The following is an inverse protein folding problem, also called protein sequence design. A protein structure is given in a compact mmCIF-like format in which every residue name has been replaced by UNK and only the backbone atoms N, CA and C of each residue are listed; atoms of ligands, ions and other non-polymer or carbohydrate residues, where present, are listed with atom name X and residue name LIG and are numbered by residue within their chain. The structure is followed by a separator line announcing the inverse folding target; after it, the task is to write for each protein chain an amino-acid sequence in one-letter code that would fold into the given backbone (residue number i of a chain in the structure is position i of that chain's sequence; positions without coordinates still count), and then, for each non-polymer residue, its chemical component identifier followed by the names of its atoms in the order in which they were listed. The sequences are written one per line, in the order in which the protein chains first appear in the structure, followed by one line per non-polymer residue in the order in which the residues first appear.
data_IF_925914564543
#
_entry.id   IF_925914564543
#
_cell.length_a   1.000
_cell.length_b   1.000
_cell.length_c   1.000
_cell.angle_alpha   90.00
_cell.angle_beta   90.00
_cell.angle_gamma   90.00
#
_symmetry.space_group_name_H-M   'P 1'
#
loop_
_entity.id
_entity.type
_entity.pdbx_description
1 polymer ?
#
# COMPACT_ATOMS: atom_id res chain seq x y z
N UNK A 1 57.42 4.34 0.31
CA UNK A 1 56.41 4.10 -0.68
C UNK A 1 56.06 2.82 -0.78
N UNK A 2 56.98 1.67 -0.62
CA UNK A 2 56.29 0.29 -1.12
C UNK A 2 56.18 -0.28 0.00
N UNK A 3 55.77 0.00 1.60
CA UNK A 3 55.19 -0.17 2.66
C UNK A 3 54.04 0.15 3.26
N UNK A 4 53.58 1.30 2.24
CA UNK A 4 52.27 1.65 2.14
C UNK A 4 51.11 1.51 1.58
N UNK A 5 51.52 1.19 0.22
CA UNK A 5 50.85 0.23 -0.77
C UNK A 5 50.72 -1.46 -0.34
N UNK A 6 51.35 -2.26 0.66
CA UNK A 6 51.38 -3.10 0.85
C UNK A 6 50.38 -3.30 2.54
N UNK A 7 50.41 -2.47 3.27
CA UNK A 7 49.30 -2.59 4.25
C UNK A 7 47.93 -2.02 3.58
N UNK A 8 47.94 -1.06 2.68
CA UNK A 8 46.47 -1.11 1.93
C UNK A 8 46.11 -2.32 1.45
N UNK A 9 47.00 -3.19 0.80
CA UNK A 9 46.46 -4.21 0.36
C UNK A 9 45.72 -5.52 1.26
N UNK A 10 46.66 -5.27 2.66
CA UNK A 10 46.66 -6.15 3.93
C UNK A 10 44.98 -6.02 4.28
N UNK A 11 44.59 -4.97 4.41
CA UNK A 11 43.15 -4.31 4.96
C UNK A 11 42.08 -5.07 4.03
N UNK A 12 42.37 -4.62 2.25
CA UNK A 12 41.89 -4.70 1.79
C UNK A 12 41.52 -6.60 1.54
N UNK A 13 42.24 -7.68 1.93
CA UNK A 13 42.18 -8.52 1.52
C UNK A 13 42.42 -9.54 2.66
N UNK A 14 41.59 -9.30 4.14
CA UNK A 14 41.96 -9.47 5.23
C UNK A 14 39.51 -9.89 5.53
N UNK A 15 39.33 -8.34 5.20
CA UNK A 15 37.87 -8.15 5.71
C UNK A 15 37.44 -7.59 3.82
N UNK A 16 36.97 -8.59 3.29
CA UNK A 16 36.48 -8.84 1.97
C UNK A 16 35.23 -6.97 1.98
N UNK A 17 36.13 -5.86 1.30
CA UNK A 17 34.98 -5.13 1.03
C UNK A 17 34.34 -5.26 0.02
N UNK A 18 33.91 -6.34 -0.10
CA UNK A 18 32.45 -6.37 -0.82
C UNK A 18 31.11 -7.13 -0.19
N UNK A 19 31.82 -7.91 1.08
CA UNK A 19 30.87 -8.81 2.16
C UNK A 19 29.69 -7.14 2.55
N UNK A 20 30.83 -5.93 3.02
CA UNK A 20 30.39 -4.96 3.53
C UNK A 20 29.55 -4.08 2.59
N UNK A 21 30.08 -3.87 1.41
CA UNK A 21 29.72 -2.54 0.43
C UNK A 21 29.07 -3.43 -0.32
N UNK A 22 28.48 -4.74 -0.74
CA UNK A 22 27.45 -4.83 -1.80
C UNK A 22 26.38 -5.69 -0.89
N UNK A 23 26.21 -5.69 0.56
CA UNK A 23 25.08 -6.50 1.46
C UNK A 23 24.91 -4.91 2.09
N UNK A 24 26.16 -3.47 2.10
CA UNK A 24 25.56 -2.64 2.97
C UNK A 24 25.20 -3.01 4.55
N UNK A 25 25.74 -4.31 4.94
CA UNK A 25 25.38 -4.86 6.29
C UNK A 25 25.48 -3.39 7.29
N UNK A 26 26.60 -2.76 6.96
CA UNK A 26 26.76 -1.30 8.47
C UNK A 26 25.74 -0.98 8.30
N UNK A 27 24.24 -0.64 7.76
CA UNK A 27 23.71 0.02 7.37
C UNK A 27 22.26 -0.31 8.37
N UNK A 28 22.24 -1.78 8.74
CA UNK A 28 21.56 -2.27 9.89
C UNK A 28 22.17 -1.97 11.58
N UNK A 29 21.35 -1.96 12.28
CA UNK A 29 22.02 -1.41 13.72
C UNK A 29 22.93 -2.45 14.24
N UNK A 30 22.19 -3.55 14.30
CA UNK A 30 22.82 -5.11 14.92
C UNK A 30 24.21 -4.91 14.71
N UNK A 31 24.14 -5.04 12.92
CA UNK A 31 25.57 -5.32 12.58
C UNK A 31 26.75 -4.55 12.89
N UNK A 32 25.96 -3.24 12.85
CA UNK A 32 27.13 -2.09 13.43
C UNK A 32 27.97 -2.18 14.53
N UNK A 33 26.60 -2.81 15.74
CA UNK A 33 27.33 -3.06 17.07
C UNK A 33 27.99 -4.06 16.92
N UNK A 34 27.68 -5.02 16.68
CA UNK A 34 28.61 -6.33 16.12
C UNK A 34 29.53 -6.37 15.71
N UNK A 35 29.69 -5.60 14.75
CA UNK A 35 31.00 -4.92 13.93
C UNK A 35 31.98 -4.15 14.93
N UNK A 36 31.60 -3.41 15.80
CA UNK A 36 32.43 -2.61 17.07
C UNK A 36 32.98 -3.75 18.07
N UNK A 37 31.79 -4.49 18.73
CA UNK A 37 32.18 -5.76 19.27
C UNK A 37 33.58 -6.34 18.98
N UNK A 38 33.39 -6.74 17.64
CA UNK A 38 34.41 -7.46 17.04
C UNK A 38 35.62 -6.80 16.62
N UNK A 39 35.76 -5.43 16.36
CA UNK A 39 36.68 -4.97 16.17
C UNK A 39 38.07 -4.47 17.61
N UNK A 40 37.19 -5.16 19.31
CA UNK A 40 37.83 -4.73 20.22
C UNK A 40 39.27 -5.85 20.02
N UNK A 41 38.61 -7.00 19.32
CA UNK A 41 40.02 -8.29 19.19
C UNK A 41 41.02 -7.88 18.06
N UNK A 42 41.14 -6.87 18.02
CA UNK A 42 42.02 -6.31 16.75
C UNK A 42 42.93 -5.19 16.97
N UNK A 43 43.99 -5.01 16.31
CA UNK A 43 45.34 -4.48 16.91
C UNK A 43 44.85 -2.80 16.85
N UNK A 44 45.58 -1.95 17.61
CA UNK A 44 44.81 -0.25 18.02
C UNK A 44 44.99 0.45 16.54
N UNK A 45 46.21 0.25 15.74
CA UNK A 45 46.57 0.90 14.77
C UNK A 45 45.30 0.11 14.14
N UNK A 46 44.63 -0.73 13.56
CA UNK A 46 44.30 -1.30 12.32
C UNK A 46 42.75 -1.27 12.59
N UNK A 47 42.21 -1.06 14.19
CA UNK A 47 40.68 -0.69 14.57
C UNK A 47 40.80 0.69 13.93
N UNK A 48 41.46 1.77 14.52
CA UNK A 48 41.22 3.27 14.32
C UNK A 48 41.05 3.22 12.57
N UNK A 49 41.88 2.55 12.15
CA UNK A 49 41.70 3.03 10.75
C UNK A 49 40.13 1.91 10.17
N UNK A 50 39.99 1.23 10.65
CA UNK A 50 38.63 0.24 10.40
C UNK A 50 37.13 1.38 10.77
N UNK A 51 37.35 1.99 11.84
CA UNK A 51 36.78 3.09 12.72
C UNK A 51 36.15 4.08 11.76
N UNK A 52 37.62 4.79 11.07
CA UNK A 52 37.30 5.94 10.45
C UNK A 52 36.71 5.63 8.73
N UNK A 53 36.82 4.38 8.52
CA UNK A 53 36.73 3.88 6.92
C UNK A 53 34.98 4.02 6.47
N UNK A 54 35.09 2.93 7.73
CA UNK A 54 33.14 2.74 8.00
C UNK A 54 32.66 3.78 8.51
N UNK A 55 33.00 5.04 8.93
CA UNK A 55 32.19 5.98 10.05
C UNK A 55 31.54 5.29 10.98
N UNK A 56 31.79 4.86 11.58
CA UNK A 56 31.42 3.95 12.70
C UNK A 56 30.52 4.61 14.25
N UNK A 57 31.77 5.73 14.44
CA UNK A 57 31.14 6.21 15.47
C UNK A 57 29.94 7.01 14.96
N UNK A 58 29.73 7.62 14.35
CA UNK A 58 28.92 8.24 13.27
C UNK A 58 27.76 8.01 13.22
N UNK A 59 27.68 6.41 12.72
CA UNK A 59 26.66 5.08 12.64
C UNK A 59 26.00 4.78 14.07
N UNK A 60 27.18 4.18 14.76
CA UNK A 60 26.27 4.21 16.61
C UNK A 60 25.70 5.72 16.81
N UNK A 61 26.19 6.45 16.66
CA UNK A 61 25.55 8.13 17.71
C UNK A 61 23.92 7.56 16.72
N UNK A 62 24.09 7.40 16.20
CA UNK A 62 22.51 7.47 14.70
C UNK A 62 21.48 6.84 15.37
N UNK A 63 22.25 5.65 15.23
CA UNK A 63 21.23 4.06 16.20
C UNK A 63 20.85 4.02 17.72
N UNK A 64 22.28 4.62 18.54
CA UNK A 64 21.79 5.03 19.72
C UNK A 64 20.80 6.08 19.80
N UNK A 65 20.69 7.22 19.54
CA UNK A 65 19.75 8.12 19.23
C UNK A 65 18.37 7.42 19.20
N UNK A 66 18.05 6.46 17.71
CA UNK A 66 17.36 6.21 17.45
C UNK A 66 16.57 5.07 18.54
N UNK A 67 17.75 4.01 18.65
CA UNK A 67 16.82 3.38 19.71
C UNK A 67 16.63 3.55 20.90
N UNK A 68 17.03 4.77 21.23
CA UNK A 68 16.89 5.12 22.47
C UNK A 68 15.62 6.24 22.96
N UNK A 69 14.92 6.91 21.20
CA UNK A 69 13.54 7.51 20.61
C UNK A 69 13.06 6.16 21.32
N UNK A 70 13.43 4.73 20.85
CA UNK A 70 12.67 3.91 20.69
C UNK A 70 11.98 3.53 22.21
N UNK A 71 12.81 3.46 22.72
CA UNK A 71 12.77 3.20 23.96
C UNK A 71 12.06 4.50 25.20
N UNK A 72 11.97 5.70 25.27
CA UNK A 72 11.62 6.75 25.79
C UNK A 72 10.38 6.93 25.05
N UNK A 73 9.83 6.82 24.16
CA UNK A 73 8.68 6.77 23.68
C UNK A 73 7.19 6.07 23.21
N UNK A 74 6.14 6.51 23.74
CA UNK A 74 5.24 5.54 23.08
C UNK A 74 4.28 5.35 22.11
N UNK A 75 3.74 4.17 22.01
CA UNK A 75 2.99 4.25 20.13
C UNK A 75 2.64 5.22 19.62
N UNK A 76 2.17 5.61 20.38
CA UNK A 76 1.18 7.17 19.96
C UNK A 76 2.11 7.99 19.35
N UNK A 77 2.94 8.53 19.87
CA UNK A 77 4.17 9.29 19.37
C UNK A 77 5.17 8.79 18.22
N UNK A 78 5.16 7.21 17.69
CA UNK A 78 5.90 6.76 17.12
C UNK A 78 5.21 6.77 15.76
N UNK A 79 4.30 6.88 15.92
CA UNK A 79 2.83 6.53 14.53
C UNK A 79 2.98 7.85 13.75
N UNK A 80 3.51 9.02 14.47
CA UNK A 80 3.75 10.87 13.75
C UNK A 80 5.22 10.82 13.37
N UNK A 81 6.10 9.86 13.74
CA UNK A 81 7.47 9.83 13.13
C UNK A 81 7.56 9.35 11.59
N UNK A 82 8.74 9.43 10.91
CA UNK A 82 9.25 8.95 9.97
C UNK A 82 9.77 7.18 10.26
N UNK A 83 9.71 7.25 11.40
CA UNK A 83 10.64 6.02 11.91
C UNK A 83 9.17 4.63 12.06
N UNK A 84 8.81 4.61 11.07
CA UNK A 84 7.84 4.00 10.82
C UNK A 84 8.00 2.40 11.01
N UNK A 85 7.72 1.78 11.70
CA UNK A 85 7.98 0.62 12.71
C UNK A 85 7.38 -0.33 11.51
N UNK A 86 8.28 -1.93 11.74
CA UNK A 86 7.99 -2.84 11.64
C UNK A 86 6.76 -3.48 11.77
N UNK A 87 5.75 -3.06 10.75
CA UNK A 87 4.08 -3.75 10.71
C UNK A 87 4.30 -4.60 10.62
N UNK A 88 3.63 -5.63 11.03
CA UNK A 88 3.57 -6.96 10.79
C UNK A 88 3.42 -6.94 9.30
N UNK A 89 3.92 -7.48 8.51
CA UNK A 89 3.38 -8.41 7.06
C UNK A 89 2.03 -8.61 6.98
N UNK A 90 1.64 -7.79 6.16
CA UNK A 90 -0.09 -8.08 6.19
C UNK A 90 -0.17 -8.76 5.07
N UNK A 91 -0.87 -10.16 5.37
CA UNK A 91 -0.90 -11.34 4.15
C UNK A 91 -2.21 -10.65 3.05
N UNK A 92 -2.87 -9.40 3.45
CA UNK A 92 -3.99 -9.17 2.41
C UNK A 92 -3.23 -7.63 1.89
N UNK A 93 -2.85 -7.29 0.63
CA UNK A 93 -2.54 -6.01 -0.10
C UNK A 93 -3.47 -5.87 -1.26
N UNK A 94 -3.84 -4.48 -1.01
CA UNK A 94 -5.10 -3.55 -2.08
C UNK A 94 -4.07 -2.74 -2.88
N UNK A 95 -4.64 -2.87 -4.06
CA UNK A 95 -3.70 -1.79 -5.36
C UNK A 95 -4.69 -1.14 -5.74
N UNK A 96 -4.60 0.53 -5.32
CA UNK A 96 -5.74 1.39 -5.58
C UNK A 96 -5.53 2.16 -6.91
N UNK A 97 -5.91 2.80 -8.00
CA UNK A 97 -5.39 3.50 -8.82
C UNK A 97 -4.83 5.03 -8.38
N UNK A 98 -5.45 5.26 -7.53
CA UNK A 98 -5.23 6.91 -6.45
C UNK A 98 -5.10 6.47 -5.01
N UNK A 99 -3.74 7.51 -5.14
CA UNK A 99 -3.83 7.73 -3.40
C UNK A 99 -5.13 8.43 -2.28
N UNK A 100 -5.75 8.82 -3.27
CA UNK A 100 -6.89 9.63 -2.75
C UNK A 100 -7.85 8.54 -2.05
N UNK A 101 -8.06 7.55 -2.64
CA UNK A 101 -8.96 6.35 -2.90
C UNK A 101 -8.43 5.44 -1.49
N UNK A 102 -6.92 5.15 -1.67
CA UNK A 102 -6.32 4.37 -0.76
C UNK A 102 -6.42 5.20 0.76
N UNK A 103 -6.74 6.51 1.08
CA UNK A 103 -6.58 7.43 2.02
C UNK A 103 -8.44 7.26 2.66
N UNK A 104 -9.25 7.34 1.48
CA UNK A 104 -10.34 7.25 1.82
C UNK A 104 -10.92 5.60 2.51
N UNK A 105 -10.72 5.13 1.75
CA UNK A 105 -10.66 3.29 2.12
C UNK A 105 -10.12 3.42 3.70
N UNK A 106 -8.65 3.52 3.79
CA UNK A 106 -8.36 3.11 5.08
C UNK A 106 -9.58 3.77 6.62
N UNK A 107 -9.06 4.93 6.13
CA UNK A 107 -10.25 5.90 6.45
C UNK A 107 -11.20 5.70 7.37
N UNK A 108 -12.73 5.38 5.99
CA UNK A 108 -13.84 4.39 6.24
C UNK A 108 -13.69 3.03 7.07
N UNK A 109 -12.59 2.30 6.89
CA UNK A 109 -12.90 1.40 7.53
C UNK A 109 -12.56 1.52 9.49
N UNK A 110 -11.31 2.44 9.52
CA UNK A 110 -11.31 2.64 10.73
C UNK A 110 -12.37 3.20 11.21
N UNK A 111 -13.73 4.58 10.98
CA UNK A 111 -14.74 4.66 11.17
C UNK A 111 -15.25 3.88 11.38
N UNK A 112 -15.86 2.82 10.51
CA UNK A 112 -16.29 1.90 10.55
C UNK A 112 -16.27 0.80 11.26
N UNK A 113 -14.88 0.13 12.12
CA UNK A 113 -14.29 -0.96 13.06
C UNK A 113 -14.30 -0.07 14.40
N UNK A 114 -14.50 1.48 14.60
CA UNK A 114 -14.19 2.20 16.03
C UNK A 114 -12.24 2.32 16.33
N UNK A 115 -11.82 2.48 15.24
CA UNK A 115 -10.69 2.99 15.20
C UNK A 115 -9.49 1.80 15.00
N UNK A 116 -9.95 0.40 14.69
CA UNK A 116 -9.19 -1.11 14.28
C UNK A 116 -8.39 -0.75 13.22
N UNK A 117 -6.97 -1.26 13.36
CA UNK A 117 -6.23 -0.95 11.80
C UNK A 117 -6.83 -1.89 11.05
N UNK A 118 -6.58 -1.62 9.22
CA UNK A 118 -7.32 -2.67 8.57
C UNK A 118 -6.30 -4.06 9.06
N UNK A 119 -6.53 -5.42 8.54
CA UNK A 119 -5.70 -6.37 8.41
C UNK A 119 -4.94 -6.61 6.79
N UNK A 120 -5.43 -5.89 6.10
CA UNK A 120 -5.00 -5.45 4.85
C UNK A 120 -4.06 -4.03 4.64
N UNK A 121 -3.35 -3.95 4.15
CA UNK A 121 -2.61 -2.87 3.66
C UNK A 121 -2.99 -2.46 1.94
N UNK A 122 -2.89 -1.03 1.71
CA UNK A 122 -3.44 -0.49 0.67
C UNK A 122 -2.24 0.14 0.35
N UNK A 123 -1.89 0.08 -1.08
CA UNK A 123 -0.63 0.75 -2.00
C UNK A 123 -1.41 1.23 -3.01
N UNK A 124 -1.18 2.25 -3.17
CA UNK A 124 -1.32 3.14 -4.54
C UNK A 124 -0.91 2.62 -5.75
N UNK A 125 -0.57 2.49 -6.97
CA UNK A 125 0.29 2.23 -8.05
C UNK A 125 0.34 3.27 -8.58
N UNK A 126 1.26 3.83 -8.13
CA UNK A 126 1.94 5.37 -8.97
C UNK A 126 1.70 5.02 -10.69
N UNK A 127 1.65 6.06 -11.73
CA UNK A 127 2.03 6.01 -12.79
C UNK A 127 3.28 6.48 -12.62
N UNK A 128 3.94 5.37 -13.44
CA UNK A 128 5.29 5.64 -13.67
C UNK A 128 5.42 6.30 -14.70
N UNK A 129 6.04 7.30 -15.23
CA UNK A 129 6.85 8.07 -16.00
C UNK A 129 6.68 7.65 -17.60
N UNK A 130 6.37 6.42 -17.69
CA UNK A 130 5.98 5.78 -19.08
C UNK A 130 4.40 6.48 -19.79
N UNK A 131 4.76 7.42 -20.38
CA UNK A 131 3.69 7.76 -21.00
C UNK A 131 2.86 6.76 -21.86
N UNK A 132 1.49 6.35 -21.40
CA UNK A 132 0.35 6.05 -21.77
C UNK A 132 -0.30 5.02 -21.27
N UNK A 133 -0.38 4.66 -20.46
CA UNK A 133 -1.64 3.38 -19.61
C UNK A 133 -2.14 3.77 -18.81
N UNK A 134 -3.52 4.13 -18.51
CA UNK A 134 -4.35 4.54 -17.45
C UNK A 134 -4.95 3.79 -16.05
N UNK A 135 -5.03 4.08 -15.15
CA UNK A 135 -5.08 3.93 -13.89
C UNK A 135 -5.30 2.74 -13.92
N UNK A 136 -6.38 2.01 -14.01
CA UNK A 136 -7.00 0.73 -14.23
C UNK A 136 -6.05 -0.37 -14.82
N UNK A 137 -5.78 0.17 -15.85
CA UNK A 137 -4.39 -0.67 -16.89
C UNK A 137 -3.45 -1.17 -16.06
N UNK A 138 -2.76 -0.03 -15.40
CA UNK A 138 -1.79 -0.60 -14.47
C UNK A 138 -2.10 -1.60 -13.30
N UNK A 139 -3.21 -1.45 -12.70
CA UNK A 139 -3.66 -2.08 -11.69
C UNK A 139 -3.31 -3.56 -12.03
N UNK A 140 -3.99 -4.05 -13.29
CA UNK A 140 -4.18 -4.66 -13.77
C UNK A 140 -2.82 -5.47 -14.34
N UNK A 141 -2.12 -4.39 -15.02
CA UNK A 141 -0.98 -5.35 -14.92
C UNK A 141 0.34 -5.60 -14.57
N UNK A 142 0.23 -4.87 -13.21
CA UNK A 142 1.02 -5.82 -12.30
C UNK A 142 0.47 -6.55 -11.30
N UNK A 143 -0.91 -6.93 -11.22
CA UNK A 143 -1.63 -8.23 -11.17
C UNK A 143 -0.71 -9.23 -11.36
N UNK A 144 -1.40 -9.05 -13.09
CA UNK A 144 -1.30 -10.04 -13.89
C UNK A 144 0.52 -10.55 -13.99
N UNK A 145 1.73 -9.54 -13.80
CA UNK A 145 2.80 -10.11 -13.89
C UNK A 145 3.02 -10.80 -12.35
N UNK A 146 2.63 -10.29 -11.49
CA UNK A 146 2.68 -11.18 -10.01
C UNK A 146 2.02 -12.83 -10.05
N UNK A 147 1.04 -12.55 -10.65
CA UNK A 147 0.42 -13.54 -10.90
C UNK A 147 1.07 -15.09 -11.93
N UNK A 148 1.64 -14.60 -12.97
CA UNK A 148 2.57 -15.40 -13.65
C UNK A 148 4.30 -16.16 -13.57
N UNK A 149 4.47 -14.99 -12.26
CA UNK A 149 5.50 -15.29 -11.96
C UNK A 149 5.41 -16.10 -10.71
N UNK A 150 6.92 -16.47 -10.51
CA UNK A 150 6.74 -18.22 -9.80
C UNK A 150 7.19 -17.86 -8.45
N UNK A 151 5.95 -17.63 -7.34
CA UNK A 151 6.24 -17.27 -6.27
C UNK A 151 6.58 -18.53 -5.70
N UNK A 152 7.11 -18.02 -4.24
CA UNK A 152 7.70 -19.10 -3.19
C UNK A 152 6.54 -19.40 -2.59
N UNK A 153 6.18 -20.61 -1.21
CA UNK A 153 5.20 -20.59 -0.77
C UNK A 153 4.67 -19.82 0.18
N UNK A 154 5.47 -19.07 0.48
CA UNK A 154 5.16 -17.53 1.67
C UNK A 154 4.29 -16.59 0.70
N UNK A 155 4.70 -16.66 -0.36
CA UNK A 155 3.93 -15.35 -1.55
C UNK A 155 2.47 -16.31 -1.69
N UNK A 156 2.82 -17.45 -2.00
CA UNK A 156 1.42 -18.13 -2.14
C UNK A 156 0.33 -18.08 -1.10
N UNK A 157 0.74 -17.30 -0.04
CA UNK A 157 -0.43 -17.12 1.42
C UNK A 157 -0.54 -15.76 1.67
N UNK A 158 -0.06 -14.77 0.44
CA UNK A 158 -0.40 -13.58 0.42
C UNK A 158 -1.67 -13.47 -0.78
N UNK A 159 -2.61 -12.39 -0.57
CA UNK A 159 -3.97 -11.94 -0.95
C UNK A 159 -3.61 -10.76 -1.67
N UNK A 160 -3.67 -10.83 -2.67
CA UNK A 160 -3.90 -9.03 -3.66
C UNK A 160 -4.49 -9.07 -4.37
N UNK A 161 -5.27 -7.86 -4.10
CA UNK A 161 -6.56 -7.47 -4.60
C UNK A 161 -6.48 -6.11 -5.36
N UNK A 162 -6.76 -6.07 -6.49
CA UNK A 162 -6.31 -4.83 -7.50
C UNK A 162 -8.05 -4.38 -7.48
N UNK A 163 -7.83 -2.45 -6.77
CA UNK A 163 -9.44 -2.13 -6.88
C UNK A 163 -9.61 -1.37 -8.27
N UNK A 164 -10.83 -1.58 -9.16
CA UNK A 164 -10.81 -0.86 -10.48
C UNK A 164 -12.15 0.16 -9.75
N UNK A 165 -12.36 1.09 -10.42
CA UNK A 165 -13.58 1.87 -10.70
C UNK A 165 -14.55 1.29 -11.13
N UNK A 166 -16.18 1.19 -11.26
CA UNK A 166 -16.66 0.42 -11.86
C UNK A 166 -17.34 2.10 -12.43
N UNK A 167 -16.37 2.55 -13.17
CA UNK A 167 -16.39 3.39 -14.31
C UNK A 167 -16.06 2.57 -15.65
N UNK A 168 -16.37 3.51 -16.97
CA UNK A 168 -16.27 3.15 -18.44
C UNK A 168 -14.95 2.26 -18.40
N UNK A 169 -13.60 2.97 -17.30
CA UNK A 169 -12.35 2.42 -18.08
C UNK A 169 -12.32 1.29 -16.98
N UNK A 170 -12.43 0.95 -15.66
CA UNK A 170 -12.05 -0.30 -14.72
C UNK A 170 -13.08 -1.09 -15.52
N UNK A 171 -14.44 -0.74 -15.89
CA UNK A 171 -15.11 -1.99 -16.14
C UNK A 171 -14.13 -2.86 -17.30
N UNK A 172 -13.90 -2.01 -18.60
CA UNK A 172 -12.88 -2.37 -19.60
C UNK A 172 -11.80 -2.86 -18.83
N UNK A 173 -10.89 -2.89 -18.04
CA UNK A 173 -9.88 -3.21 -18.07
C UNK A 173 -10.19 -4.32 -17.28
N UNK A 174 -11.57 -4.61 -15.94
CA UNK A 174 -11.94 -6.06 -15.89
C UNK A 174 -12.66 -6.98 -16.71
N UNK A 175 -12.74 -6.42 -17.84
CA UNK A 175 -13.69 -7.43 -19.10
C UNK A 175 -12.66 -7.85 -19.62
N UNK A 176 -11.63 -7.28 -20.40
CA UNK A 176 -10.22 -7.18 -21.19
C UNK A 176 -9.55 -8.62 -21.33
N UNK A 177 -9.43 -8.51 -19.81
CA UNK A 177 -9.03 -10.01 -19.61
C UNK A 177 -9.63 -11.10 -19.41
N UNK A 178 -9.19 -12.10 -20.24
CA UNK A 178 -10.18 -13.23 -20.54
C UNK A 178 -9.48 -14.66 -20.45
N UNK A 179 -8.22 -14.96 -20.81
CA UNK A 179 -7.69 -15.81 -21.37
C UNK A 179 -6.77 -16.46 -19.48
N UNK A 180 -6.86 -15.73 -18.43
CA UNK A 180 -6.12 -16.15 -17.14
C UNK A 180 -7.22 -16.07 -16.43
N UNK A 181 -8.49 -15.70 -16.46
CA UNK A 181 -9.59 -14.82 -15.05
C UNK A 181 -10.53 -15.87 -15.19
N UNK A 182 -10.44 -16.13 -13.86
CA UNK A 182 -11.92 -16.88 -13.16
C UNK A 182 -12.71 -15.97 -12.82
N UNK A 183 -13.99 -15.50 -13.36
CA UNK A 183 -15.22 -15.30 -12.78
C UNK A 183 -15.69 -15.84 -11.51
N UNK A 184 -15.50 -14.95 -10.22
CA UNK A 184 -16.23 -15.49 -8.85
C UNK A 184 -17.54 -15.26 -8.33
N UNK A 185 -17.81 -13.42 -8.95
CA UNK A 185 -19.40 -12.68 -9.16
C UNK A 185 -18.73 -12.15 -9.57
N UNK A 186 -20.13 -11.21 -10.09
CA UNK A 186 -20.21 -10.37 -11.10
C UNK A 186 -19.15 -9.19 -11.04
N UNK A 187 -18.66 -9.07 -9.67
CA UNK A 187 -17.59 -7.42 -9.62
C UNK A 187 -16.04 -8.71 -9.40
N UNK A 188 -16.07 -9.75 -8.81
CA UNK A 188 -14.81 -10.34 -8.72
C UNK A 188 -13.89 -11.07 -9.57
N UNK A 189 -13.21 -10.91 -10.12
CA UNK A 189 -12.39 -12.19 -10.77
C UNK A 189 -10.84 -12.71 -10.04
N UNK A 190 -10.41 -13.97 -10.24
CA UNK A 190 -9.23 -14.56 -9.70
C UNK A 190 -8.50 -14.73 -11.22
N UNK A 191 -7.40 -14.37 -11.06
CA UNK A 191 -6.21 -15.40 -11.76
C UNK A 191 -5.65 -16.60 -11.42
N UNK A 192 -6.41 -17.40 -12.42
CA UNK A 192 -6.29 -18.86 -11.99
C UNK A 192 -6.16 -19.42 -10.78
N UNK A 193 -5.20 -20.16 -10.08
CA UNK A 193 -5.23 -21.21 -8.76
C UNK A 193 -4.36 -20.20 -7.60
N UNK A 194 -4.07 -18.86 -8.30
CA UNK A 194 -3.50 -17.80 -7.32
C UNK A 194 -4.09 -17.40 -6.32
N UNK A 195 -3.97 -16.28 -5.29
CA UNK A 195 -4.69 -15.67 -4.44
C UNK A 195 -4.61 -13.74 -4.70
N UNK A 196 -4.43 -13.92 -6.03
CA UNK A 196 -4.67 -12.48 -6.69
C UNK A 196 -5.95 -12.26 -7.43
N UNK A 197 -6.57 -10.84 -7.27
CA UNK A 197 -7.57 -10.53 -7.69
C UNK A 197 -8.12 -9.68 -7.89
N UNK A 198 -8.99 -9.02 -9.19
CA UNK A 198 -9.65 -7.80 -9.74
C UNK A 198 -11.19 -7.87 -8.86
N UNK A 199 -11.11 -6.56 -8.19
CA UNK A 199 -12.57 -5.92 -7.61
C UNK A 199 -12.64 -4.75 -8.38
N UNK A 200 -13.76 -5.31 -9.20
CA UNK A 200 -14.67 -4.15 -9.43
C UNK A 200 -15.29 -3.47 -8.02
N UNK A 201 -15.16 -2.44 -8.21
CA UNK A 201 -15.87 -1.42 -7.06
C UNK A 201 -17.78 -1.95 -7.23
N UNK A 202 -17.70 -2.63 -6.00
CA UNK A 202 -19.41 -2.90 -6.09
C UNK A 202 -20.31 -1.40 -5.38
N UNK A 203 -21.44 -1.74 -6.48
CA UNK A 203 -22.38 -0.97 -6.19
C UNK A 203 -23.35 -1.27 -5.03
N UNK A 204 -23.62 -0.50 -4.34
CA UNK A 204 -24.50 -0.69 -3.33
C UNK A 204 -26.03 -1.42 -3.68
N UNK A 205 -26.74 -2.40 -3.11
CA UNK A 205 -28.14 -2.57 -4.19
C UNK A 205 -28.64 -2.29 -2.50
N UNK A 206 -29.10 -0.38 -2.95
CA UNK A 206 -29.89 0.61 -2.48
C UNK A 206 -30.59 1.05 -3.64
N UNK A 207 -32.20 1.21 -3.29
CA UNK A 207 -32.31 2.28 -4.36
C UNK A 207 -31.87 3.08 -5.25
N UNK A 208 -31.27 3.72 -4.30
CA UNK A 208 -30.85 5.18 -4.73
C UNK A 208 -29.59 5.10 -5.81
N UNK A 209 -29.31 4.16 -5.65
CA UNK A 209 -27.79 3.35 -6.42
C UNK A 209 -28.05 2.64 -7.60
N UNK A 210 -29.36 2.01 -7.84
CA UNK A 210 -29.69 0.74 -9.41
C UNK A 210 -29.78 1.84 -10.42
N UNK A 211 -29.59 3.55 -10.55
CA UNK A 211 -29.39 3.73 -11.54
C UNK A 211 -27.71 3.64 -12.65
N UNK A 212 -26.77 3.72 -11.27
CA UNK A 212 -25.56 3.15 -11.50
C UNK A 212 -25.27 1.65 -12.13
N UNK A 213 -26.34 0.47 -12.22
CA UNK A 213 -26.31 -0.59 -12.90
C UNK A 213 -26.14 -0.36 -14.33
N UNK A 214 -25.65 0.14 -15.00
CA UNK A 214 -25.90 0.33 -16.64
C UNK A 214 -25.43 -0.84 -17.02
N UNK A 215 -25.80 -1.16 -18.07
CA UNK A 215 -25.28 -2.09 -19.28
C UNK A 215 -24.23 -1.46 -20.40
N UNK A 216 -24.21 -0.54 -20.92
CA UNK A 216 -23.29 -0.22 -21.80
C UNK A 216 -22.38 0.97 -20.76
N UNK A 217 -20.90 0.11 -21.22
CA UNK A 217 -19.86 0.61 -20.59
C UNK A 217 -19.42 1.98 -20.76
N UNK A 218 -19.99 3.09 -21.76
CA UNK A 218 -19.95 4.00 -21.68
C UNK A 218 -20.55 5.11 -21.04
N UNK A 219 -21.62 4.53 -20.12
CA UNK A 219 -22.57 5.20 -18.79
C UNK A 219 -22.44 4.72 -17.59
N UNK A 220 -20.77 4.17 -17.41
CA UNK A 220 -20.63 3.66 -16.37
C UNK A 220 -19.77 4.82 -15.38
N UNK A 221 -20.06 5.02 -14.36
CA UNK A 221 -19.95 5.99 -13.89
C UNK A 221 -19.67 6.02 -11.97
N UNK A 222 -19.24 5.29 -11.67
CA UNK A 222 -19.24 4.80 -10.46
C UNK A 222 -18.15 4.59 -9.47
N UNK A 223 -17.28 5.46 -8.94
CA UNK A 223 -16.04 5.85 -8.04
C UNK A 223 -16.18 5.75 -6.52
N UNK A 224 -15.06 5.82 -5.88
CA UNK A 224 -14.55 5.46 -4.04
C UNK A 224 -15.74 6.79 -3.31
N UNK A 225 -15.72 7.75 -4.27
CA UNK A 225 -16.34 8.74 -4.30
C UNK A 225 -18.02 8.68 -3.83
N UNK A 226 -18.64 7.87 -4.35
CA UNK A 226 -19.78 7.71 -4.55
C UNK A 226 -20.56 6.45 -3.74
N UNK A 227 -19.72 6.08 -2.87
CA UNK A 227 -20.32 5.40 -1.65
C UNK A 227 -20.72 6.28 -0.62
N UNK A 228 -20.04 7.79 -0.84
CA UNK A 228 -20.90 8.78 0.33
C UNK A 228 -22.16 9.15 -0.39
N UNK A 229 -23.43 9.59 0.48
CA UNK A 229 -24.61 9.74 0.48
C UNK A 229 -24.57 11.05 -0.69
N UNK A 230 -25.74 11.08 -1.84
CA UNK A 230 -25.86 12.35 -2.75
C UNK A 230 -25.17 13.87 -1.75
N UNK A 231 -26.43 13.86 -0.75
CA UNK A 231 -26.70 15.06 -0.17
C UNK A 231 -25.03 15.71 0.60
N UNK A 232 -24.36 14.69 1.17
CA UNK A 232 -23.31 14.77 1.82
C UNK A 232 -22.18 15.32 0.45
N UNK A 233 -22.24 14.79 -0.75
CA UNK A 233 -21.85 15.32 -2.10
C UNK A 233 -21.92 16.85 -2.68
N UNK A 234 -23.45 16.90 -2.31
CA UNK A 234 -23.85 18.00 -2.93
C UNK A 234 -22.86 19.07 -1.81
N UNK A 235 -23.65 18.80 -0.57
CA UNK A 235 -22.83 19.93 0.51
C UNK A 235 -21.34 20.12 0.33
N UNK A 236 -20.55 19.09 -0.34
CA UNK A 236 -19.11 19.41 -0.67
C UNK A 236 -18.95 19.62 -1.89
N UNK A 237 -19.93 20.38 -2.84
CA UNK A 237 -19.43 21.04 -4.09
C UNK A 237 -19.29 19.43 -5.35
N UNK A 238 -19.23 18.24 -5.17
CA UNK A 238 -18.13 17.32 -5.78
C UNK A 238 -19.31 16.61 -6.32
N UNK A 239 -20.36 17.27 -7.06
CA UNK A 239 -21.30 16.48 -8.12
C UNK A 239 -21.64 17.10 -9.01
N UNK A 240 -21.85 16.48 -10.29
CA UNK A 240 -22.37 17.19 -11.65
C UNK A 240 -23.66 15.91 -11.85
N UNK A 241 -24.70 16.96 -12.07
CA UNK A 241 -25.85 15.88 -12.28
C UNK A 241 -25.75 15.69 -13.80
N UNK A 242 -25.62 14.06 -14.38
CA UNK A 242 -26.20 14.22 -15.93
C UNK A 242 -27.17 14.18 -16.77
N UNK A 243 -27.29 13.80 -17.67
CA UNK A 243 -28.57 13.73 -18.48
C UNK A 243 -29.15 12.70 -18.27
N UNK A 244 -28.45 11.10 -17.87
CA UNK A 244 -29.33 10.05 -17.13
C UNK A 244 -30.05 10.23 -15.65
N UNK A 245 -30.70 10.12 -15.81
CA UNK A 245 -31.82 10.07 -14.37
C UNK A 245 -31.32 9.36 -12.66
N UNK A 246 -31.03 10.06 -11.94
CA UNK A 246 -30.46 9.70 -10.96
C UNK A 246 -28.88 9.35 -10.70
N UNK A 247 -28.03 9.58 -12.09
CA UNK A 247 -26.55 9.69 -11.93
C UNK A 247 -26.14 10.66 -11.84
N UNK A 248 -25.20 10.90 -11.20
CA UNK A 248 -24.06 11.83 -11.18
C UNK A 248 -22.82 11.49 -11.41
N UNK A 249 -22.06 12.75 -12.18
CA UNK A 249 -20.91 12.35 -11.99
C UNK A 249 -20.01 13.09 -11.32
N UNK A 250 -19.05 12.38 -10.61
CA UNK A 250 -17.37 13.37 -9.42
C UNK A 250 -16.72 14.06 -9.91
N UNK A 251 -17.30 15.65 -9.65
CA UNK A 251 -16.21 16.44 -10.14
C UNK A 251 -15.67 17.25 -8.98
N UNK A 252 -15.48 18.44 -9.35
CA UNK A 252 -15.08 19.54 -8.07
C UNK A 252 -13.78 18.86 -7.94
N UNK A 253 -13.27 19.50 -6.24
CA UNK A 253 -11.64 18.96 -5.87
C UNK A 253 -10.93 18.10 -4.67
N UNK A 254 -10.98 17.04 -5.43
CA UNK A 254 -10.95 15.90 -4.86
C UNK A 254 -9.95 15.49 -3.53
N UNK A 255 -8.78 16.51 -3.88
CA UNK A 255 -7.86 16.88 -2.55
C UNK A 255 -8.30 17.28 -1.34
N UNK A 256 -9.19 18.23 -1.80
CA UNK A 256 -9.68 18.75 -0.55
C UNK A 256 -10.81 17.92 -0.33
N UNK A 257 -11.64 17.62 -0.96
CA UNK A 257 -12.50 16.55 -0.58
C UNK A 257 -12.01 15.38 0.57
N UNK A 258 -11.10 14.86 -0.05
CA UNK A 258 -10.16 13.85 0.64
C UNK A 258 -9.98 14.42 2.43
N UNK A 259 -9.35 15.58 2.44
CA UNK A 259 -8.99 16.35 3.45
C UNK A 259 -10.55 16.50 4.36
N UNK A 260 -11.43 16.89 4.10
CA UNK A 260 -12.39 16.76 4.85
C UNK A 260 -13.07 15.44 5.12
N UNK A 261 -12.66 14.60 4.27
CA UNK A 261 -13.38 13.08 4.61
C UNK A 261 -12.64 12.81 5.74
N UNK A 262 -11.01 13.07 5.25
CA UNK A 262 -10.03 12.32 6.64
C UNK A 262 -10.34 12.60 7.74
N UNK A 263 -11.14 13.76 8.16
CA UNK A 263 -11.64 14.71 9.22
C UNK A 263 -13.07 14.22 9.80
N UNK A 264 -13.80 13.48 8.60
CA UNK A 264 -15.40 13.34 9.59
C UNK A 264 -15.23 12.00 9.90
N UNK A 265 -15.71 11.47 11.40
CA UNK A 265 -15.71 9.97 12.00
C UNK A 265 -17.33 9.63 12.56
N UNK A 266 -18.26 10.41 11.90
CA UNK A 266 -19.87 10.40 12.02
C UNK A 266 -19.54 8.39 11.17
N UNK A 267 -19.76 7.63 11.62
CA UNK A 267 -19.70 6.10 10.61
C UNK A 267 -21.27 6.12 9.58
N UNK A 268 -22.61 6.96 9.79
CA UNK A 268 -23.43 6.90 8.89
C UNK A 268 -22.53 7.36 7.69
N UNK A 269 -21.69 8.61 7.67
CA UNK A 269 -21.11 8.80 6.69
C UNK A 269 -20.31 8.18 5.60
N UNK A 270 -20.07 6.96 6.40
CA UNK A 270 -19.40 5.61 6.00
C UNK A 270 -19.99 4.55 5.37
N UNK A 271 -21.34 4.40 6.13
CA UNK A 271 -22.16 3.45 5.82
C UNK A 271 -22.25 2.50 4.47
N UNK A 272 -21.82 3.36 3.85
CA UNK A 272 -22.03 2.26 2.25
C UNK A 272 -20.47 1.56 1.67
N UNK A 273 -19.79 2.22 2.49
CA UNK A 273 -18.52 1.49 2.65
C UNK A 273 -18.60 0.00 2.67
N UNK A 274 -19.76 -0.30 3.66
CA UNK A 274 -19.25 -1.67 4.19
C UNK A 274 -19.80 -2.72 2.73
N UNK A 275 -20.13 -2.28 1.82
CA UNK A 275 -20.75 -3.17 0.43
C UNK A 275 -19.17 -3.39 -0.06
N UNK A 276 -18.14 -2.57 -0.05
CA UNK A 276 -17.10 -2.64 -0.57
C UNK A 276 -15.77 -3.58 0.12
N UNK A 277 -15.84 -3.22 1.66
CA UNK A 277 -15.45 -4.50 2.96
C UNK A 277 -15.54 -5.34 2.87
N UNK A 278 -17.20 -5.56 3.00
CA UNK A 278 -18.13 -7.11 2.59
C UNK A 278 -17.43 -8.19 1.63
N UNK A 279 -17.05 -7.52 0.16
CA UNK A 279 -16.37 -8.15 -0.52
C UNK A 279 -15.01 -8.69 -0.80
N UNK A 280 -14.22 -7.32 0.19
CA UNK A 280 -12.89 -7.71 0.02
C UNK A 280 -12.71 -8.82 1.59
N UNK A 281 -13.69 -8.77 2.44
CA UNK A 281 -13.64 -9.18 3.73
C UNK A 281 -14.25 -11.13 3.35
N UNK A 282 -14.79 -11.64 2.45
CA UNK A 282 -15.53 -12.39 1.53
C UNK A 282 -14.25 -13.26 0.48
N UNK A 283 -13.52 -12.10 -0.03
CA UNK A 283 -12.29 -12.73 -0.66
C UNK A 283 -10.93 -13.31 0.53
N UNK A 284 -11.15 -12.29 1.36
CA UNK A 284 -10.31 -12.84 2.56
C UNK A 284 -10.70 -14.00 3.57
N UNK A 285 -12.18 -14.42 3.50
CA UNK A 285 -12.77 -15.08 4.78
C UNK A 285 -12.51 -14.56 5.63
N UNK A 286 -12.96 -13.16 5.79
CA UNK A 286 -12.45 -12.47 7.04
C UNK A 286 -13.80 -11.92 7.78
N UNK A 287 -14.22 -12.09 9.09
CA UNK A 287 -15.60 -12.20 9.50
C UNK A 287 -15.29 -11.00 10.17
N UNK A 288 -15.69 -9.71 9.90
CA UNK A 288 -15.39 -8.14 10.51
C UNK A 288 -17.09 -7.35 10.75
N UNK A 289 -16.77 -7.11 12.43
CA UNK A 289 -18.20 -6.64 12.69
C UNK A 289 -17.84 -5.13 12.46
N UNK A 290 -18.88 -4.34 11.34
CA UNK A 290 -18.67 -2.99 11.16
C UNK A 290 -19.94 -2.36 11.87
N UNK A 291 -19.52 -1.39 12.43
CA UNK A 291 -20.85 -0.17 13.12
C UNK A 291 -21.75 0.08 12.15
N UNK A 292 -23.08 -0.20 12.36
CA UNK A 292 -24.65 0.14 11.14
C UNK A 292 -25.14 1.46 12.01
#
# INVERSE_FOLDING_TARGET
MHDEYARKKSVDVIYDSRLFNTEKLLNYPLFVFLFDLALENLDSEFKAELVKYHKLESKKRKYSETIRFYLNNTVDVLNNTNYEQLKEPKRTEIFTEGKTDADIIKHAFKVLTQGKDPYWGVTEIEKDNTSVAGGAQQVVSVLSKVAKETLSEYDKEKILIGLLDNDAKGYREFNGINDDLSLINDVTKRFDESNVFLLLLPIPNLKEYQSYNQDKQDFKFFEIEHYFSKDYLESHSMIKALAIGGVFEITGDKEAFKTKVLNEYNPEVFKNFVHLFNEIDNICKKDIQYVE
#
